data_IF_127440293477
#
_entry.id   IF_127440293477
#
_cell.length_a   1.000
_cell.length_b   1.000
_cell.length_c   1.000
_cell.angle_alpha   90.00
_cell.angle_beta   90.00
_cell.angle_gamma   90.00
#
_symmetry.space_group_name_H-M   'P 1'
#
loop_
_entity.id
_entity.type
_entity.pdbx_description
1 polymer ?
#
# COMPACT_ATOMS: atom_id res chain seq x y z
N UNK A 1 -8.12 -19.83 9.45
CA UNK A 1 -6.73 -19.82 9.17
C UNK A 1 -6.64 -18.07 9.37
N UNK A 2 -5.69 -17.42 9.81
CA UNK A 2 -5.39 -15.67 9.14
C UNK A 2 -4.15 -15.91 8.56
N UNK A 3 -4.77 -14.45 7.44
CA UNK A 3 -3.73 -14.37 6.82
C UNK A 3 -3.39 -13.21 6.01
N UNK A 4 -2.15 -12.50 5.98
CA UNK A 4 -1.77 -11.55 6.22
C UNK A 4 -0.97 -11.16 5.04
N UNK A 5 -1.50 -9.80 4.64
CA UNK A 5 -0.92 -9.55 2.99
C UNK A 5 0.23 -8.55 3.27
N UNK A 6 1.24 -8.35 2.68
CA UNK A 6 2.52 -7.31 3.50
C UNK A 6 3.18 -6.79 1.86
N UNK A 7 2.91 -5.53 1.85
CA UNK A 7 4.01 -5.31 0.72
C UNK A 7 5.04 -3.84 1.21
N UNK A 8 6.53 -3.66 0.35
CA UNK A 8 7.02 -2.63 0.93
C UNK A 8 6.82 -1.36 -0.56
N UNK A 9 7.00 -0.21 -0.21
CA UNK A 9 7.37 0.69 -1.23
C UNK A 9 7.64 1.88 -0.97
N UNK A 10 8.34 2.37 -2.21
CA UNK A 10 9.26 3.86 -1.93
C UNK A 10 9.08 4.77 -3.70
N UNK A 11 8.48 5.90 -3.13
CA UNK A 11 8.08 6.82 -4.09
C UNK A 11 7.15 6.52 -5.21
N UNK A 12 5.96 5.58 -4.84
CA UNK A 12 5.16 4.93 -5.66
C UNK A 12 4.38 6.15 -6.66
N UNK A 13 4.32 7.58 -6.20
CA UNK A 13 3.63 8.77 -6.99
C UNK A 13 4.76 9.09 -8.09
N UNK A 14 5.86 9.12 -7.66
CA UNK A 14 7.10 9.65 -8.35
C UNK A 14 7.24 8.29 -9.94
N UNK A 15 7.25 7.40 -9.32
CA UNK A 15 7.39 5.98 -10.50
C UNK A 15 5.84 5.41 -11.05
N UNK A 16 5.25 6.38 -10.54
CA UNK A 16 3.60 5.85 -11.23
C UNK A 16 3.31 4.67 -10.78
N UNK A 17 3.37 4.07 -9.78
CA UNK A 17 3.25 2.45 -9.69
C UNK A 17 1.88 2.72 -8.89
N UNK A 18 1.10 1.38 -9.84
CA UNK A 18 -0.25 1.43 -9.01
C UNK A 18 -0.64 0.76 -7.72
N UNK A 19 -0.31 1.19 -6.84
CA UNK A 19 0.13 0.92 -4.99
C UNK A 19 -1.25 0.92 -4.72
N UNK A 20 -2.41 1.42 -5.00
CA UNK A 20 -3.81 1.66 -4.65
C UNK A 20 -4.53 0.60 -5.33
N UNK A 21 -4.66 0.05 -6.44
CA UNK A 21 -4.82 -1.24 -7.27
C UNK A 21 -4.04 -2.19 -6.52
N UNK A 22 -3.04 -2.20 -6.85
CA UNK A 22 -2.19 -3.35 -5.64
C UNK A 22 -2.75 -3.92 -4.29
N UNK A 23 -2.62 -3.09 -3.44
CA UNK A 23 -3.55 -3.40 -2.14
C UNK A 23 -5.14 -3.77 -3.03
N UNK A 24 -5.58 -2.68 -3.21
CA UNK A 24 -7.56 -3.55 -3.04
C UNK A 24 -7.24 -4.28 -3.73
N UNK A 25 -7.22 -5.04 -4.82
CA UNK A 25 -6.97 -6.34 -5.38
C UNK A 25 -6.17 -7.25 -4.35
N UNK A 26 -5.95 -7.05 -3.36
CA UNK A 26 -5.36 -7.90 -2.26
C UNK A 26 -6.14 -8.00 -0.96
N UNK A 27 -6.62 -6.80 -0.67
CA UNK A 27 -7.90 -7.14 0.60
C UNK A 27 -8.73 -8.16 0.56
N UNK A 28 -9.45 -8.35 -0.81
CA UNK A 28 -10.35 -8.86 -0.45
C UNK A 28 -9.95 -10.50 0.25
N UNK A 29 -8.30 -11.00 -0.30
CA UNK A 29 -8.36 -12.34 0.36
C UNK A 29 -7.23 -12.54 1.40
N UNK A 30 -7.22 -11.31 1.93
CA UNK A 30 -6.40 -11.32 3.60
C UNK A 30 -7.11 -10.60 4.84
N UNK A 31 -6.85 -10.85 5.49
CA UNK A 31 -7.66 -10.51 6.70
C UNK A 31 -7.08 -9.14 7.13
N UNK A 32 -5.85 -8.86 7.07
CA UNK A 32 -5.17 -7.35 7.12
C UNK A 32 -3.75 -7.55 5.96
N UNK A 33 -3.66 -6.41 5.82
CA UNK A 33 -2.79 -5.75 4.67
C UNK A 33 -1.30 -4.79 5.67
N UNK A 34 -0.87 -5.09 5.37
CA UNK A 34 0.58 -4.15 6.47
C UNK A 34 1.54 -3.68 4.84
N UNK A 35 1.38 -2.02 4.79
CA UNK A 35 2.21 -1.92 4.51
C UNK A 35 3.70 -0.85 4.95
N UNK A 36 4.83 -1.21 4.66
CA UNK A 36 5.89 -0.54 4.77
C UNK A 36 6.37 0.49 4.09
N UNK A 37 6.05 1.56 4.52
CA UNK A 37 6.45 2.89 3.49
C UNK A 37 7.90 3.65 3.46
N UNK A 38 8.91 3.09 2.79
CA UNK A 38 10.36 3.98 2.65
C UNK A 38 10.40 5.10 2.63
N UNK A 39 11.11 6.12 2.92
CA UNK A 39 11.67 6.93 3.21
C UNK A 39 11.19 7.97 1.42
N UNK A 40 10.02 8.60 1.18
CA UNK A 40 9.45 9.45 0.50
C UNK A 40 9.30 10.53 0.73
N UNK A 41 9.31 11.29 -0.79
CA UNK A 41 9.29 12.87 -0.62
C UNK A 41 8.11 13.26 -1.72
N UNK A 42 7.56 12.42 -2.37
CA UNK A 42 6.45 12.37 -3.17
C UNK A 42 4.70 12.21 -2.59
N UNK A 43 4.50 11.94 -1.23
CA UNK A 43 3.50 12.13 -0.96
C UNK A 43 2.85 10.35 -0.99
N UNK A 44 3.77 9.20 -1.02
CA UNK A 44 3.32 8.05 -0.93
C UNK A 44 2.54 7.98 0.22
N UNK A 45 3.64 8.27 1.34
CA UNK A 45 2.82 8.06 2.63
C UNK A 45 1.05 8.68 2.83
N UNK A 46 1.15 9.63 2.56
CA UNK A 46 -0.22 10.77 2.29
C UNK A 46 -1.15 9.28 1.87
N UNK A 47 -1.17 8.66 0.37
CA UNK A 47 -1.45 8.51 -0.17
C UNK A 47 -1.76 6.58 -0.20
N UNK A 48 -1.05 5.75 0.64
CA UNK A 48 -1.42 4.53 1.45
C UNK A 48 -2.30 5.23 2.44
N UNK A 49 -2.57 5.99 3.68
CA UNK A 49 -2.89 6.25 4.60
C UNK A 49 -4.55 6.44 4.06
N UNK A 50 -4.72 7.59 2.44
CA UNK A 50 -6.03 7.30 2.06
C UNK A 50 -6.66 5.97 1.77
N UNK A 51 -6.34 4.87 2.03
CA UNK A 51 -7.01 3.79 1.61
C UNK A 51 -8.19 3.37 2.84
N UNK A 52 -7.72 3.83 4.00
CA UNK A 52 -8.28 3.43 5.42
C UNK A 52 -8.98 5.15 5.88
N UNK A 53 -9.73 5.95 5.34
CA UNK A 53 -10.14 7.19 5.17
C UNK A 53 -11.81 7.08 4.39
#
# INVERSE_FOLDING_TARGET
MKVSGFTICRHAVKFDFPIMEAIRSALPVVDEFIVNVGQSDDGTLDLIRSIDS
#
